data_IF_676735883891
#
_entry.id   IF_676735883891
#
_cell.length_a   1.000
_cell.length_b   1.000
_cell.length_c   1.000
_cell.angle_alpha   90.00
_cell.angle_beta   90.00
_cell.angle_gamma   90.00
#
_symmetry.space_group_name_H-M   'P 1'
#
loop_
_entity.id
_entity.type
_entity.pdbx_description
1 polymer ?
#
# COMPACT_ATOMS: atom_id res chain seq x y z
N UNK A 1 -3.14 -44.59 51.32
CA UNK A 1 -3.98 -43.49 50.76
C UNK A 1 -3.10 -42.28 50.38
N UNK A 2 -2.47 -41.94 51.15
CA UNK A 2 -1.29 -41.49 50.71
C UNK A 2 -0.11 -41.10 49.62
N UNK A 3 -0.64 -42.01 49.30
CA UNK A 3 0.64 -42.41 47.87
C UNK A 3 -0.32 -41.88 46.77
N UNK A 4 -1.88 -42.94 46.78
CA UNK A 4 -2.13 -42.89 45.65
C UNK A 4 -2.71 -41.38 45.74
N UNK A 5 -3.30 -40.39 47.10
CA UNK A 5 -3.62 -38.64 46.85
C UNK A 5 -2.43 -38.58 46.15
N UNK A 6 -1.30 -38.42 46.16
CA UNK A 6 0.24 -37.97 45.38
C UNK A 6 0.28 -38.30 44.18
N UNK A 7 0.09 -39.45 43.64
CA UNK A 7 0.15 -39.67 42.31
C UNK A 7 -1.14 -38.87 41.67
N UNK A 8 -2.15 -38.78 42.23
CA UNK A 8 -3.42 -38.26 41.26
C UNK A 8 -2.92 -37.09 40.96
N UNK A 9 -2.43 -36.11 42.14
CA UNK A 9 -2.28 -35.07 41.86
C UNK A 9 -0.90 -34.33 40.99
N UNK A 10 0.12 -35.18 41.06
CA UNK A 10 1.21 -35.22 40.05
C UNK A 10 0.78 -35.77 38.71
N UNK A 11 -0.20 -37.08 38.76
CA UNK A 11 -0.93 -36.70 37.16
C UNK A 11 -1.76 -35.62 36.63
N UNK A 12 -2.57 -34.82 37.46
CA UNK A 12 -3.38 -34.06 37.18
C UNK A 12 -2.07 -32.94 36.72
N UNK A 13 -0.98 -32.33 37.44
CA UNK A 13 0.02 -31.54 37.37
C UNK A 13 0.62 -31.59 35.61
N UNK A 14 0.79 -32.82 35.66
CA UNK A 14 1.44 -32.72 34.04
C UNK A 14 0.67 -33.02 33.21
N UNK A 15 -0.56 -33.59 33.41
CA UNK A 15 -1.88 -32.92 32.00
C UNK A 15 -2.10 -31.94 31.84
N UNK A 16 -2.06 -30.53 33.30
CA UNK A 16 -2.05 -29.43 33.52
C UNK A 16 -1.16 -29.15 32.13
N UNK A 17 -0.13 -29.59 32.49
CA UNK A 17 1.60 -28.81 31.83
C UNK A 17 1.47 -29.43 30.02
N UNK A 18 1.12 -30.66 30.03
CA UNK A 18 0.69 -30.89 28.96
C UNK A 18 -0.24 -30.13 27.91
N UNK A 19 -1.26 -29.51 28.55
CA UNK A 19 -2.57 -29.23 27.82
C UNK A 19 -2.19 -27.75 27.62
N UNK A 20 -1.37 -26.74 28.52
CA UNK A 20 -0.91 -25.64 28.82
C UNK A 20 0.22 -25.55 27.28
N UNK A 21 1.10 -26.37 27.29
CA UNK A 21 2.11 -26.93 26.00
C UNK A 21 1.68 -27.11 24.72
N UNK A 22 0.45 -27.51 24.70
CA UNK A 22 -0.04 -27.79 23.71
C UNK A 22 -0.76 -26.68 22.86
N UNK A 23 -1.28 -26.56 23.40
CA UNK A 23 -2.35 -24.64 23.31
C UNK A 23 -0.91 -23.77 22.92
N UNK A 24 0.17 -23.12 23.67
CA UNK A 24 1.06 -22.33 23.35
C UNK A 24 1.54 -23.10 22.00
N UNK A 25 1.82 -24.12 22.09
CA UNK A 25 2.67 -24.46 20.34
C UNK A 25 1.67 -24.37 19.45
N UNK A 26 0.23 -24.92 19.18
CA UNK A 26 -0.39 -24.63 18.33
C UNK A 26 -0.90 -22.92 17.89
N UNK A 27 -0.83 -22.05 18.93
CA UNK A 27 -1.34 -20.90 18.91
C UNK A 27 0.21 -20.52 18.22
N UNK A 28 1.48 -20.24 18.87
CA UNK A 28 2.77 -20.43 18.01
C UNK A 28 2.56 -20.63 16.45
N UNK A 29 2.02 -21.52 16.12
CA UNK A 29 1.90 -22.43 14.97
C UNK A 29 0.97 -21.68 14.34
N UNK A 30 -0.10 -21.23 14.59
CA UNK A 30 -1.39 -20.49 13.86
C UNK A 30 -0.65 -19.08 13.88
N UNK A 31 -0.02 -18.38 14.59
CA UNK A 31 0.48 -17.23 14.40
C UNK A 31 1.71 -17.08 13.31
N UNK A 32 1.90 -18.30 13.09
CA UNK A 32 3.21 -18.26 12.16
C UNK A 32 4.37 -17.52 12.68
N UNK A 33 4.59 -16.62 14.26
CA UNK A 33 5.31 -16.17 14.60
C UNK A 33 5.05 -15.65 16.26
N UNK A 34 6.42 -14.86 16.64
CA UNK A 34 6.20 -14.99 18.13
C UNK A 34 4.89 -13.98 18.17
N UNK A 35 3.79 -13.67 18.96
CA UNK A 35 2.85 -12.69 19.33
C UNK A 35 3.40 -11.11 19.30
N UNK A 36 4.81 -10.94 19.97
CA UNK A 36 5.37 -9.59 19.96
C UNK A 36 5.66 -9.30 18.38
N UNK A 37 6.44 -10.16 17.89
CA UNK A 37 6.65 -9.65 16.21
C UNK A 37 5.73 -9.43 15.32
N UNK A 38 4.66 -10.17 15.76
CA UNK A 38 3.59 -10.03 14.64
C UNK A 38 2.38 -8.84 15.06
N UNK A 39 2.57 -8.47 16.06
CA UNK A 39 2.33 -6.94 16.74
C UNK A 39 3.52 -5.78 15.68
N UNK A 40 4.40 -5.62 16.06
CA UNK A 40 5.27 -5.08 15.38
C UNK A 40 5.32 -4.78 14.07
N UNK A 41 4.81 -6.30 13.57
CA UNK A 41 5.18 -6.34 11.99
C UNK A 41 3.66 -5.18 11.62
N UNK A 42 2.35 -5.69 12.23
CA UNK A 42 1.58 -5.03 11.75
C UNK A 42 1.19 -3.44 12.26
N UNK A 43 1.96 -2.96 13.36
CA UNK A 43 2.27 -1.68 13.58
C UNK A 43 3.05 -1.04 12.74
N UNK A 44 3.95 -1.45 11.69
CA UNK A 44 4.80 -0.86 10.86
C UNK A 44 3.82 -1.26 9.49
N UNK A 45 3.22 -1.97 9.05
CA UNK A 45 1.85 -2.01 8.21
C UNK A 45 1.09 -0.25 8.53
N UNK A 46 0.67 -0.59 9.52
CA UNK A 46 -0.79 0.07 9.81
C UNK A 46 0.40 1.60 9.85
N UNK A 47 1.63 2.22 9.90
CA UNK A 47 2.27 3.29 10.09
C UNK A 47 2.75 3.56 8.24
N UNK A 48 2.11 2.64 7.95
CA UNK A 48 2.29 2.77 5.97
C UNK A 48 3.66 1.95 5.47
N UNK A 49 4.82 2.13 6.92
CA UNK A 49 6.28 1.22 6.30
C UNK A 49 6.01 -0.32 5.83
N UNK A 50 6.06 0.06 4.48
CA UNK A 50 5.94 -1.46 3.57
C UNK A 50 7.55 -1.84 3.29
N UNK A 51 8.59 -1.26 3.95
CA UNK A 51 10.17 -1.37 3.74
C UNK A 51 10.60 -2.53 3.89
N UNK A 52 10.48 -3.48 4.79
CA UNK A 52 10.84 -4.37 5.47
C UNK A 52 9.98 -5.39 5.34
N UNK A 53 10.88 -6.14 4.58
CA UNK A 53 9.68 -7.47 3.91
C UNK A 53 9.68 -8.84 4.87
N UNK A 54 8.11 -8.44 5.84
CA UNK A 54 7.26 -9.40 6.50
C UNK A 54 7.81 -10.98 5.71
N UNK A 55 8.86 -12.02 6.49
CA UNK A 55 9.03 -13.23 6.10
C UNK A 55 7.77 -14.34 7.12
N UNK A 56 7.14 -15.02 6.53
CA UNK A 56 6.65 -16.25 7.15
C UNK A 56 7.61 -17.09 6.81
N UNK A 57 8.01 -18.91 7.65
CA UNK A 57 8.11 -19.39 8.38
C UNK A 57 8.07 -20.08 6.51
N UNK A 58 9.87 -21.18 6.44
CA UNK A 58 9.79 -21.35 5.15
C UNK A 58 8.55 -22.90 4.91
N UNK A 59 7.55 -22.88 4.05
CA UNK A 59 6.15 -23.90 3.85
C UNK A 59 5.21 -23.14 4.12
N UNK A 60 5.51 -22.13 4.94
CA UNK A 60 3.98 -21.28 6.07
C UNK A 60 3.31 -20.39 4.99
N UNK A 61 1.94 -20.78 4.48
CA UNK A 61 1.13 -20.44 3.92
C UNK A 61 -0.30 -20.01 4.57
N UNK A 62 -0.33 -20.32 5.96
CA UNK A 62 -1.50 -20.42 6.03
C UNK A 62 -1.81 -19.84 8.33
N UNK A 63 -0.65 -19.24 8.64
CA UNK A 63 -0.39 -18.39 9.74
C UNK A 63 -0.87 -17.17 9.23
N UNK A 64 -1.08 -16.45 10.32
CA UNK A 64 -1.52 -15.04 10.22
C UNK A 64 -0.36 -14.49 9.72
N UNK A 65 1.17 -14.83 10.14
CA UNK A 65 2.37 -13.92 9.77
C UNK A 65 2.48 -13.95 7.91
N UNK A 66 2.21 -15.31 7.10
CA UNK A 66 1.93 -15.71 6.03
C UNK A 66 0.63 -14.13 5.44
N UNK A 67 -0.37 -14.56 5.83
CA UNK A 67 -1.51 -13.48 5.60
C UNK A 67 -1.12 -11.82 5.50
N UNK A 68 -0.05 -11.67 6.66
CA UNK A 68 -0.04 -10.02 6.77
C UNK A 68 1.25 -9.58 5.77
N UNK A 69 1.97 -11.28 5.47
CA UNK A 69 3.14 -10.63 4.49
C UNK A 69 2.14 -10.33 2.98
N UNK A 70 1.22 -11.21 2.27
CA UNK A 70 0.64 -11.04 1.86
C UNK A 70 -0.28 -9.83 1.53
N UNK A 71 -0.66 -9.34 2.52
CA UNK A 71 -1.23 -8.19 2.52
C UNK A 71 -0.21 -6.87 2.66
N UNK A 72 0.51 -6.78 3.05
CA UNK A 72 2.11 -5.72 2.98
C UNK A 72 2.25 -5.76 1.11
N UNK A 73 2.67 -6.74 0.65
CA UNK A 73 3.13 -6.86 -0.84
C UNK A 73 1.73 -6.82 -1.55
N UNK A 74 0.80 -6.59 -1.76
CA UNK A 74 -0.52 -6.11 -2.22
C UNK A 74 -0.29 -4.53 -1.97
N UNK A 75 -0.29 -4.29 -0.58
CA UNK A 75 -0.25 -2.72 -0.24
C UNK A 75 1.11 -1.90 -1.38
N UNK A 76 2.02 -2.93 -1.59
CA UNK A 76 3.38 -1.95 -1.61
C UNK A 76 3.29 -1.67 -3.44
N UNK A 77 2.37 -3.28 -3.54
CA UNK A 77 2.18 -2.76 -5.44
C UNK A 77 1.12 -1.62 -5.63
N UNK A 78 0.28 -1.40 -4.80
CA UNK A 78 -0.65 -0.27 -4.70
C UNK A 78 -0.55 1.40 -5.06
N UNK A 79 0.83 1.04 -3.96
CA UNK A 79 1.68 2.33 -3.60
C UNK A 79 2.26 2.33 -4.74
N UNK A 80 2.87 1.47 -5.87
CA UNK A 80 4.04 1.66 -6.24
C UNK A 80 3.07 2.27 -7.84
N UNK A 81 1.73 1.86 -7.91
CA UNK A 81 1.04 2.02 -8.92
C UNK A 81 0.82 3.70 -8.73
N UNK A 82 0.26 3.31 -8.03
CA UNK A 82 -0.07 5.46 -7.55
C UNK A 82 1.09 6.12 -7.72
N UNK A 83 1.89 6.12 -6.96
CA UNK A 83 3.67 6.76 -7.55
C UNK A 83 3.46 6.42 -8.86
N UNK A 84 3.52 5.56 -9.95
CA UNK A 84 4.31 5.62 -11.51
C UNK A 84 3.02 6.05 -11.91
N UNK A 85 1.59 6.77 -11.79
CA UNK A 85 1.00 7.09 -12.18
C UNK A 85 0.62 9.20 -12.21
N UNK A 86 1.20 8.87 -10.62
CA UNK A 86 1.50 10.15 -10.36
C UNK A 86 2.59 11.13 -11.06
N UNK A 87 3.99 10.04 -11.72
CA UNK A 87 5.21 10.41 -12.37
C UNK A 87 4.53 10.44 -13.51
N UNK A 88 3.85 10.04 -14.03
CA UNK A 88 2.81 9.91 -15.36
C UNK A 88 2.26 11.26 -15.54
N UNK A 89 1.31 11.65 -14.67
CA UNK A 89 1.00 13.02 -14.49
C UNK A 89 1.67 13.98 -14.41
N UNK A 90 2.80 13.97 -13.38
CA UNK A 90 3.70 15.34 -13.66
C UNK A 90 4.80 14.94 -14.73
N UNK A 91 5.32 14.15 -15.72
CA UNK A 91 5.39 14.47 -16.93
C UNK A 91 4.75 14.99 -18.17
N UNK A 92 3.31 14.67 -18.34
CA UNK A 92 2.54 14.70 -19.17
C UNK A 92 2.29 16.78 -18.72
N UNK A 93 1.98 16.87 -17.72
CA UNK A 93 1.30 18.24 -17.66
C UNK A 93 2.53 19.75 -17.90
N UNK A 94 3.51 19.13 -17.86
CA UNK A 94 4.11 20.19 -18.70
C UNK A 94 4.11 20.28 -20.28
N UNK A 95 4.31 19.15 -20.65
CA UNK A 95 3.70 19.60 -22.25
C UNK A 95 2.23 19.68 -22.26
N UNK A 96 1.41 19.58 -21.73
CA UNK A 96 -0.18 20.50 -21.96
C UNK A 96 0.28 21.56 -22.21
N UNK A 97 0.46 21.94 -20.54
CA UNK A 97 1.05 23.24 -20.56
C UNK A 97 2.07 24.19 -21.81
N UNK A 98 2.47 23.20 -22.17
CA UNK A 98 3.59 24.12 -23.49
C UNK A 98 2.30 24.21 -24.97
N UNK A 99 1.89 23.38 -25.11
CA UNK A 99 0.80 23.15 -26.56
C UNK A 99 -0.24 24.19 -25.76
N UNK A 100 -0.78 24.34 -24.79
CA UNK A 100 -1.80 25.63 -24.57
C UNK A 100 -1.24 26.87 -24.69
N UNK A 101 0.28 26.93 -24.37
CA UNK A 101 1.29 28.23 -24.10
C UNK A 101 1.23 28.48 -26.00
N UNK A 102 1.10 27.76 -26.91
CA UNK A 102 1.44 27.74 -28.20
C UNK A 102 0.70 28.09 -28.94
N UNK A 103 -0.90 27.33 -28.69
CA UNK A 103 -2.26 27.62 -28.88
C UNK A 103 -2.92 28.61 -28.58
N UNK A 104 -2.39 29.48 -27.41
CA UNK A 104 -2.96 30.79 -27.42
C UNK A 104 -2.39 31.98 -28.06
N UNK A 105 -1.23 31.71 -28.20
CA UNK A 105 -0.40 32.18 -29.03
C UNK A 105 -0.86 32.43 -30.38
N UNK A 106 -0.92 31.27 -30.82
CA UNK A 106 -1.25 31.25 -32.27
C UNK A 106 -2.96 31.67 -31.97
N UNK A 107 -4.14 31.39 -31.08
CA UNK A 107 -5.13 32.35 -31.43
C UNK A 107 -4.85 33.68 -31.16
N UNK A 108 -4.41 34.33 -30.28
CA UNK A 108 -3.99 36.26 -30.70
C UNK A 108 -3.33 36.52 -31.50
N UNK A 109 -2.11 35.81 -31.89
CA UNK A 109 -2.29 36.40 -33.98
C UNK A 109 -3.40 36.12 -34.97
N UNK A 110 -4.16 34.81 -34.49
CA UNK A 110 -5.26 34.82 -35.43
C UNK A 110 -6.37 35.68 -35.28
N UNK A 111 -6.38 36.29 -33.90
CA UNK A 111 -7.40 37.64 -33.69
C UNK A 111 -6.88 38.80 -33.87
N UNK A 112 -5.50 39.03 -33.87
CA UNK A 112 -4.68 40.20 -34.54
C UNK A 112 -4.94 40.17 -36.20
N UNK A 113 -4.98 39.42 -37.12
CA UNK A 113 -4.96 39.11 -38.22
C UNK A 113 -6.52 39.48 -39.05
N UNK A 114 -7.58 39.11 -38.11
CA UNK A 114 -8.99 39.56 -38.24
C UNK A 114 -9.35 41.23 -37.78
N UNK A 115 -9.06 41.34 -36.92
CA UNK A 115 -8.88 43.04 -36.83
C UNK A 115 -8.29 44.00 -37.48
N UNK A 116 -7.50 43.33 -37.91
CA UNK A 116 -6.78 44.27 -39.17
C UNK A 116 -7.67 43.93 -40.69
N UNK A 117 -8.11 42.93 -40.88
CA UNK A 117 -8.55 42.86 -42.07
C UNK A 117 -10.09 43.44 -41.72
N UNK A 118 -10.70 43.31 -40.26
CA UNK A 118 -12.04 44.15 -40.32
C UNK A 118 -11.82 45.39 -40.09
N UNK A 119 -10.18 46.28 -40.41
CA UNK A 119 -10.05 47.60 -40.18
C UNK A 119 -9.75 48.10 -41.66
N UNK A 120 -9.19 47.12 -42.31
CA UNK A 120 -8.71 47.24 -44.12
C UNK A 120 -10.58 47.40 -44.51
N UNK A 121 -11.42 46.16 -43.99
CA UNK A 121 -12.81 46.36 -44.63
C UNK A 121 -13.34 47.72 -44.59
N UNK A 122 -13.35 48.17 -43.22
CA UNK A 122 -14.10 49.78 -43.05
C UNK A 122 -13.57 50.61 -43.51
N UNK A 123 -12.32 50.38 -43.85
CA UNK A 123 -11.66 51.73 -44.67
C UNK A 123 -11.81 51.66 -46.40
N UNK A 124 -11.98 50.54 -46.97
CA UNK A 124 -12.34 50.34 -48.46
C UNK A 124 -14.03 50.72 -48.39
N UNK A 125 -14.62 50.72 -47.25
CA UNK A 125 -16.35 51.02 -46.82
C UNK A 125 -16.58 52.84 -47.17
N UNK A 126 -14.97 53.25 -46.23
CA UNK A 126 -15.65 54.59 -45.84
C UNK A 126 -14.80 55.79 -47.19
N UNK A 127 -14.62 54.98 -48.49
CA UNK A 127 -14.20 55.45 -49.59
C UNK A 127 -15.45 55.38 -50.66
#
# INVERSE_FOLDING_TARGET
>A
STVMLASLGAAMLAIGLLVGWIIVRDLSRALGAEPADLAAAAQRVAAGDLSTELRARPGDQASVMAAMAAMQSALAAVVATVRSGADGVATASPEIAQGNADLSSRTEQQASALEETAASMEELSST
#
